data_IF_604158347046
#
_entry.id   IF_604158347046
#
_cell.length_a   1.000
_cell.length_b   1.000
_cell.length_c   1.000
_cell.angle_alpha   90.00
_cell.angle_beta   90.00
_cell.angle_gamma   90.00
#
_symmetry.space_group_name_H-M   'P 1'
#
loop_
_entity.id
_entity.type
_entity.pdbx_description
1 polymer ?
#
# COMPACT_ATOMS: atom_id res chain seq x y z
N UNK A 1 -3.69 1.37 20.27
CA UNK A 1 -4.78 0.62 19.54
C UNK A 1 -4.75 1.43 18.47
N UNK A 2 -4.49 0.47 17.13
CA UNK A 2 -4.50 1.29 16.04
C UNK A 2 -5.57 1.69 15.70
N UNK A 3 -5.82 2.49 14.61
CA UNK A 3 -6.89 3.36 14.38
C UNK A 3 -7.50 2.53 13.80
N UNK A 4 -9.10 2.19 13.65
CA UNK A 4 -9.61 1.43 13.06
C UNK A 4 -9.92 1.92 11.95
N UNK A 5 -9.68 3.31 11.20
CA UNK A 5 -9.37 3.79 10.14
C UNK A 5 -8.76 3.20 8.82
N UNK A 6 -7.57 3.52 9.81
CA UNK A 6 -5.66 2.81 9.10
C UNK A 6 -6.11 1.41 8.85
N UNK A 7 -6.77 0.48 9.40
CA UNK A 7 -6.68 -1.17 9.31
C UNK A 7 -7.69 -1.28 7.93
N UNK A 8 -8.84 0.12 7.88
CA UNK A 8 -9.85 -0.23 6.66
C UNK A 8 -8.86 0.06 5.57
N UNK A 9 -8.26 1.00 5.42
CA UNK A 9 -7.66 1.26 4.45
C UNK A 9 -6.51 0.50 3.85
N UNK A 10 -5.49 0.13 4.77
CA UNK A 10 -4.47 -1.00 4.58
C UNK A 10 -5.18 -2.32 3.89
N UNK A 11 -6.16 -2.67 4.24
CA UNK A 11 -7.11 -4.00 3.63
C UNK A 11 -7.18 -3.55 2.32
N UNK A 12 -8.33 -2.46 2.07
CA UNK A 12 -8.61 -2.14 0.77
C UNK A 12 -7.55 -1.66 0.25
N UNK A 13 -6.20 -1.15 0.43
CA UNK A 13 -4.69 -0.91 -0.13
C UNK A 13 -4.34 -2.15 -0.76
N UNK A 14 -4.30 -3.38 0.09
CA UNK A 14 -4.10 -4.89 0.00
C UNK A 14 -5.01 -5.61 -0.97
N UNK A 15 -5.93 -5.42 -0.93
CA UNK A 15 -7.06 -6.00 -1.89
C UNK A 15 -7.09 -5.19 -3.44
N UNK A 16 -6.19 -3.97 -3.60
CA UNK A 16 -6.49 -3.16 -4.84
C UNK A 16 -5.20 -3.61 -5.27
N UNK A 17 -4.03 -3.36 -4.45
CA UNK A 17 -2.15 -3.60 -4.96
C UNK A 17 -2.34 -5.09 -4.98
N UNK A 18 -2.96 -5.88 -4.51
CA UNK A 18 -2.63 -7.35 -4.14
C UNK A 18 -1.31 -7.99 -3.81
N UNK A 19 -1.01 -6.71 -2.95
CA UNK A 19 0.16 -7.18 -1.52
C UNK A 19 -0.12 -6.26 -0.41
N UNK A 20 0.92 -6.38 0.28
CA UNK A 20 0.60 -5.66 1.62
C UNK A 20 1.23 -4.89 2.19
N UNK A 21 0.04 -3.85 2.89
CA UNK A 21 0.46 -2.36 2.62
C UNK A 21 0.44 -2.34 4.02
N UNK A 22 0.97 -1.10 4.36
CA UNK A 22 1.52 -0.88 5.65
C UNK A 22 1.32 0.90 6.34
N UNK A 23 0.05 1.25 6.73
CA UNK A 23 0.27 3.00 6.88
C UNK A 23 1.00 3.34 8.42
N UNK A 24 1.76 4.17 8.34
CA UNK A 24 2.53 4.40 9.70
C UNK A 24 2.27 6.11 9.23
N UNK A 25 1.95 6.31 10.34
CA UNK A 25 1.56 8.12 11.22
C UNK A 25 2.42 8.59 12.30
N UNK A 26 3.51 9.09 11.99
CA UNK A 26 4.18 9.70 13.35
C UNK A 26 4.20 11.14 13.51
N UNK A 27 3.13 11.78 14.10
CA UNK A 27 2.78 13.39 14.30
C UNK A 27 2.20 13.87 12.99
N UNK A 28 2.57 14.93 12.28
CA UNK A 28 2.16 15.22 11.06
C UNK A 28 2.96 14.81 9.74
N UNK A 29 3.57 13.31 10.01
CA UNK A 29 3.99 12.90 8.57
C UNK A 29 3.28 11.25 8.53
N UNK A 30 3.02 10.96 7.72
CA UNK A 30 2.86 9.66 7.26
C UNK A 30 3.69 9.12 6.05
N UNK A 31 3.68 7.39 6.37
CA UNK A 31 4.48 7.08 5.10
C UNK A 31 3.27 5.48 5.29
N UNK A 32 3.43 5.13 3.57
CA UNK A 32 2.71 4.25 3.17
C UNK A 32 3.79 3.48 2.73
N UNK A 33 4.06 1.61 3.29
CA UNK A 33 4.56 1.39 2.55
C UNK A 33 4.07 -0.12 1.89
N UNK A 34 4.34 -0.37 0.63
CA UNK A 34 4.46 -1.18 -0.33
C UNK A 34 4.81 -1.91 -0.60
N UNK A 35 5.17 -3.52 0.38
CA UNK A 35 5.78 -4.59 -0.13
C UNK A 35 6.02 -5.12 -1.61
N UNK A 36 6.98 -5.98 -2.30
CA UNK A 36 6.85 -6.46 -3.02
C UNK A 36 7.81 -7.58 -3.58
N UNK A 37 7.63 -8.49 -3.70
CA UNK A 37 8.68 -10.06 -3.57
C UNK A 37 9.38 -10.50 -5.40
N UNK A 38 8.32 -9.47 -6.08
CA UNK A 38 9.47 -9.91 -7.57
C UNK A 38 8.84 -8.71 -8.36
N UNK A 39 10.04 -8.70 -9.82
CA UNK A 39 9.64 -7.39 -10.39
C UNK A 39 8.62 -7.59 -11.40
N UNK A 40 7.79 -8.83 -10.78
CA UNK A 40 6.21 -8.56 -11.82
C UNK A 40 5.39 -7.69 -10.56
N UNK A 41 5.19 -8.08 -9.47
CA UNK A 41 4.56 -7.44 -8.41
C UNK A 41 4.67 -6.31 -8.34
N UNK A 42 5.98 -5.52 -8.77
CA UNK A 42 6.38 -4.13 -8.62
C UNK A 42 5.13 -3.51 -10.18
N UNK A 43 6.11 -3.93 -11.31
CA UNK A 43 5.09 -3.41 -12.48
C UNK A 43 4.16 -3.76 -12.32
N UNK A 44 3.52 -4.59 -11.55
CA UNK A 44 1.33 -4.95 -11.70
C UNK A 44 1.28 -2.76 -10.27
N UNK A 45 2.09 -3.29 -9.47
CA UNK A 45 1.74 -1.89 -8.75
C UNK A 45 2.00 -0.46 -9.72
N UNK A 46 2.89 -0.78 -10.39
CA UNK A 46 3.60 0.71 -11.09
C UNK A 46 2.18 1.11 -12.10
N UNK A 47 1.81 0.21 -12.62
CA UNK A 47 0.09 -0.51 -13.86
C UNK A 47 -0.89 0.47 -13.02
N UNK A 48 -0.78 0.01 -11.79
CA UNK A 48 -2.19 0.89 -10.94
C UNK A 48 -2.20 1.93 -10.12
N UNK A 49 -1.01 2.31 -9.76
CA UNK A 49 -0.85 3.69 -9.13
C UNK A 49 -0.57 4.69 -10.35
N UNK A 50 0.59 4.58 -11.35
CA UNK A 50 0.64 6.12 -11.79
C UNK A 50 0.08 5.42 -13.75
N UNK A 51 -0.27 3.82 -13.96
CA UNK A 51 -0.79 3.74 -15.37
C UNK A 51 0.64 3.60 -16.15
N UNK A 52 1.41 3.19 -15.82
CA UNK A 52 3.36 3.01 -16.94
C UNK A 52 3.19 1.56 -17.47
N UNK A 53 3.50 1.34 -18.69
CA UNK A 53 3.17 0.28 -19.33
C UNK A 53 4.89 -0.80 -19.35
#
# INVERSE_FOLDING_TARGET
IGDPQFRMWESRLEETLGTKVKLEKLGNRGKIVVEFFSEEELQGILRKLIHEL
#
